data_IF_701751079633
#
_entry.id   IF_701751079633
#
_cell.length_a   1.000
_cell.length_b   1.000
_cell.length_c   1.000
_cell.angle_alpha   90.00
_cell.angle_beta   90.00
_cell.angle_gamma   90.00
#
_symmetry.space_group_name_H-M   'P 1'
#
loop_
_entity.id
_entity.type
_entity.pdbx_description
1 polymer ?
#
# COMPACT_ATOMS: atom_id res chain seq x y z
N UNK A 1 -6.41 4.27 -9.81
CA UNK A 1 -6.08 3.61 -7.89
C UNK A 1 -5.05 4.49 -7.52
N UNK A 2 -5.06 5.02 -6.94
CA UNK A 2 -3.60 5.97 -6.02
C UNK A 2 -2.75 4.75 -5.93
N UNK A 3 -1.15 4.97 -6.43
CA UNK A 3 -0.61 4.38 -6.50
C UNK A 3 0.76 5.29 -5.38
N UNK A 4 1.76 4.69 -4.59
CA UNK A 4 2.73 5.51 -3.56
C UNK A 4 4.15 4.76 -3.84
N UNK A 5 5.07 5.54 -4.40
CA UNK A 5 5.93 4.83 -4.19
C UNK A 5 6.83 5.11 -2.79
N UNK A 6 7.70 3.78 -2.62
CA UNK A 6 8.51 3.88 -1.31
C UNK A 6 9.89 4.07 -1.64
N UNK A 7 10.69 5.22 -1.23
CA UNK A 7 11.49 5.62 -1.31
C UNK A 7 12.80 5.92 -0.12
N UNK A 8 13.92 5.86 -0.40
CA UNK A 8 14.75 5.82 0.89
C UNK A 8 16.08 4.94 0.80
N UNK A 9 16.90 5.33 1.40
CA UNK A 9 18.35 4.76 1.13
C UNK A 9 18.65 3.08 1.94
N UNK A 10 19.13 2.60 1.54
CA UNK A 10 19.72 1.15 1.70
C UNK A 10 19.82 0.89 3.18
N UNK A 11 19.22 -0.07 3.66
CA UNK A 11 19.20 -0.58 5.13
C UNK A 11 18.15 0.78 6.18
N UNK A 12 17.40 1.42 5.43
CA UNK A 12 16.81 2.50 6.30
C UNK A 12 15.17 1.65 6.64
N UNK A 13 15.06 0.72 6.39
CA UNK A 13 13.71 0.05 7.14
C UNK A 13 12.88 -0.33 5.87
N UNK A 14 13.01 0.12 4.87
CA UNK A 14 11.93 0.45 3.69
C UNK A 14 11.21 -1.14 3.46
N UNK A 15 11.83 -2.48 3.45
CA UNK A 15 11.02 -3.64 2.95
C UNK A 15 10.36 -3.92 4.54
N UNK A 16 11.30 -3.54 5.93
CA UNK A 16 10.34 -3.66 7.29
C UNK A 16 8.80 -2.88 7.25
N UNK A 17 8.95 -1.87 6.46
CA UNK A 17 7.49 -0.67 6.25
C UNK A 17 6.56 -1.33 5.23
N UNK A 18 7.21 -1.84 3.90
CA UNK A 18 6.67 -2.14 3.15
C UNK A 18 5.93 -3.47 3.55
N UNK A 19 6.06 -4.61 4.51
CA UNK A 19 5.96 -5.80 4.87
C UNK A 19 4.72 -5.54 6.00
N UNK A 20 4.95 -4.15 6.93
CA UNK A 20 3.92 -4.17 7.84
C UNK A 20 3.14 -3.02 7.12
N UNK A 21 2.87 -2.50 5.95
CA UNK A 21 1.51 -1.87 5.53
C UNK A 21 1.07 -2.46 4.80
N UNK A 22 1.41 -3.76 4.09
CA UNK A 22 0.77 -4.46 3.37
C UNK A 22 -0.08 -5.98 3.84
N UNK A 23 0.48 -6.02 5.50
CA UNK A 23 -0.01 -7.03 5.98
C UNK A 23 -0.04 -8.33 5.24
N UNK A 24 1.14 -8.79 4.51
CA UNK A 24 1.37 -9.80 4.13
C UNK A 24 0.69 -10.71 3.00
N UNK A 25 -1.01 -10.50 3.15
CA UNK A 25 -2.34 -11.29 2.76
C UNK A 25 -2.46 -11.08 1.69
N UNK A 26 -2.39 -9.86 0.83
CA UNK A 26 -2.84 -9.07 -0.71
C UNK A 26 -1.96 -9.74 -1.11
N UNK A 27 -2.35 -10.51 -2.49
CA UNK A 27 -1.51 -10.97 -3.88
C UNK A 27 -0.89 -10.22 -4.30
N UNK A 28 0.63 -10.35 -3.96
CA UNK A 28 1.67 -9.85 -5.17
C UNK A 28 1.16 -9.84 -6.33
N UNK A 29 1.19 -9.23 -7.45
CA UNK A 29 0.42 -9.01 -8.59
C UNK A 29 1.59 -8.94 -9.89
N UNK A 30 2.19 -9.72 -9.86
CA UNK A 30 3.30 -10.18 -11.36
C UNK A 30 3.02 -9.31 -12.29
N UNK A 31 3.67 -8.23 -12.85
CA UNK A 31 3.36 -7.64 -14.14
C UNK A 31 4.79 -7.40 -15.16
N UNK A 32 4.61 -8.09 -16.59
CA UNK A 32 6.05 -8.76 -16.59
C UNK A 32 6.38 -7.35 -17.79
N UNK A 33 7.38 -6.80 -17.37
CA UNK A 33 7.72 -5.41 -18.42
C UNK A 33 9.33 -4.99 -17.25
N UNK A 34 10.15 -5.26 -15.97
CA UNK A 34 11.26 -5.06 -15.86
C UNK A 34 12.03 -5.97 -15.34
N UNK A 35 13.29 -5.82 -15.60
CA UNK A 35 14.25 -7.39 -15.49
C UNK A 35 14.44 -6.91 -14.18
N UNK A 36 14.40 -5.94 -13.17
CA UNK A 36 14.05 -6.61 -11.86
C UNK A 36 12.43 -5.74 -11.41
N UNK A 37 11.44 -7.03 -10.99
CA UNK A 37 10.53 -6.85 -10.50
C UNK A 37 10.10 -5.80 -9.27
N UNK A 38 9.70 -4.72 -9.42
CA UNK A 38 9.02 -3.76 -8.00
C UNK A 38 8.56 -4.32 -7.40
N UNK A 39 8.70 -4.70 -5.54
CA UNK A 39 7.63 -5.33 -4.85
C UNK A 39 6.26 -4.50 -4.83
N UNK A 40 5.32 -4.90 -5.59
CA UNK A 40 3.89 -4.32 -5.12
C UNK A 40 3.55 -5.10 -4.54
N UNK A 41 2.40 -4.22 -3.58
CA UNK A 41 1.85 -4.76 -2.57
C UNK A 41 0.66 -3.78 -2.54
N UNK A 42 -0.45 -3.59 -1.59
CA UNK A 42 -1.84 -3.12 -1.49
C UNK A 42 -1.35 -2.88 0.34
N UNK A 43 -2.09 -1.24 0.53
CA UNK A 43 -1.95 -1.00 1.91
C UNK A 43 -3.01 -0.62 1.68
N UNK A 44 -3.34 0.11 3.34
CA UNK A 44 -4.93 0.46 3.74
C UNK A 44 -4.70 2.08 4.10
N UNK A 45 -5.23 2.94 3.76
CA UNK A 45 -5.06 3.96 4.51
C UNK A 45 -6.33 4.43 5.56
N UNK A 46 -6.37 4.38 6.97
CA UNK A 46 -7.64 5.01 7.37
C UNK A 46 -7.43 6.46 7.31
N UNK A 47 -8.92 6.44 7.37
CA UNK A 47 -10.55 7.84 7.25
C UNK A 47 -11.52 7.38 7.95
N UNK A 48 -11.54 8.62 8.37
CA UNK A 48 -13.11 8.87 8.72
C UNK A 48 -13.81 8.38 8.21
N UNK A 49 -14.79 7.35 8.54
CA UNK A 49 -15.79 6.66 7.42
C UNK A 49 -17.22 7.89 7.44
N UNK A 50 -17.55 8.58 6.06
CA UNK A 50 -19.10 9.40 6.14
C UNK A 50 -20.11 8.92 7.02
N UNK A 51 -20.21 7.11 7.05
CA UNK A 51 -21.10 6.49 7.78
C UNK A 51 -21.37 6.84 9.06
N UNK A 52 -20.14 7.61 10.22
CA UNK A 52 -20.31 7.91 11.02
C UNK A 52 -21.10 9.85 11.12
N UNK A 53 -20.79 10.07 10.37
CA UNK A 53 -21.57 11.84 10.06
C UNK A 53 -22.95 11.88 10.12
N UNK A 54 -23.22 10.92 8.85
CA UNK A 54 -24.60 10.85 8.32
C UNK A 54 -25.10 9.83 9.27
N UNK A 55 -24.85 8.68 10.19
CA UNK A 55 -25.33 8.07 11.02
C UNK A 55 -25.90 6.63 10.28
N UNK A 56 -25.63 6.49 9.37
CA UNK A 56 -26.35 5.82 8.11
C UNK A 56 -25.47 4.22 8.09
N UNK A 57 -25.68 3.43 8.06
CA UNK A 57 -25.56 2.07 7.96
C UNK A 57 -24.53 1.86 6.40
N UNK A 58 -23.42 1.73 6.62
CA UNK A 58 -22.78 2.09 4.80
C UNK A 58 -22.31 0.06 4.63
N UNK A 59 -22.26 0.37 3.17
CA UNK A 59 -22.08 -0.88 2.54
C UNK A 59 -20.63 -0.73 1.49
N UNK A 60 -19.72 -0.61 1.82
CA UNK A 60 -18.64 -0.15 1.07
C UNK A 60 -18.06 -1.19 -0.33
N UNK A 61 -18.28 -1.12 -1.39
CA UNK A 61 -18.25 -1.91 -2.43
C UNK A 61 -16.63 -2.46 -2.48
N UNK A 62 -15.76 -1.17 -2.47
CA UNK A 62 -14.52 -0.69 -2.73
C UNK A 62 -13.21 -0.89 -1.87
N UNK A 63 -13.75 -1.19 -0.39
CA UNK A 63 -13.39 -0.49 1.10
C UNK A 63 -13.70 -1.25 1.95
N UNK A 64 -12.86 -1.61 3.26
CA UNK A 64 -13.64 -1.94 4.37
C UNK A 64 -14.03 -0.79 5.48
N UNK A 65 -15.20 -0.82 5.32
CA UNK A 65 -15.28 0.05 6.82
C UNK A 65 -15.85 -0.89 7.99
N UNK A 66 -14.33 -0.62 9.17
CA UNK A 66 -14.57 -1.21 10.54
C UNK A 66 -14.82 0.01 11.85
N UNK A 67 -16.12 -0.02 12.79
CA UNK A 67 -16.28 0.96 13.81
C UNK A 67 -16.23 2.63 13.60
N UNK A 68 -16.53 2.90 11.64
CA UNK A 68 -16.60 3.96 11.77
C UNK A 68 -15.07 4.54 11.20
N UNK A 69 -13.86 3.88 10.86
CA UNK A 69 -12.75 4.14 9.91
C UNK A 69 -12.99 3.22 8.78
N UNK A 70 -12.84 3.62 7.53
CA UNK A 70 -12.74 3.70 6.12
C UNK A 70 -11.64 3.06 6.44
N UNK A 71 -11.41 1.70 5.58
CA UNK A 71 -9.92 1.61 5.08
C UNK A 71 -9.43 1.23 3.69
N UNK A 72 -9.13 2.68 3.20
CA UNK A 72 -8.98 2.64 1.38
C UNK A 72 -7.90 1.94 1.37
N UNK A 73 -7.88 1.06 0.28
CA UNK A 73 -6.97 0.34 -0.47
C UNK A 73 -5.86 1.41 -1.33
N UNK A 74 -5.09 1.36 -1.01
CA UNK A 74 -4.18 1.91 -2.15
C UNK A 74 -2.73 1.23 -2.53
N UNK A 75 -2.23 1.50 -3.90
CA UNK A 75 -0.92 0.47 -4.38
C UNK A 75 0.14 1.35 -3.73
N UNK A 76 1.00 0.17 -3.05
CA UNK A 76 2.33 0.47 -2.92
C UNK A 76 3.32 -0.13 -3.68
N UNK A 77 4.21 0.27 -4.41
CA UNK A 77 5.41 0.09 -4.57
C UNK A 77 7.02 0.32 -4.06
N UNK A 78 7.13 -0.81 -3.96
CA UNK A 78 9.07 -0.57 -2.95
C UNK A 78 9.89 -0.34 -4.65
N UNK A 79 10.29 1.07 -4.49
CA UNK A 79 11.18 0.77 -5.78
C UNK A 79 12.38 1.26 -5.08
N UNK A 80 12.95 -0.14 -4.79
CA UNK A 80 14.18 -0.68 -4.98
C UNK A 80 14.88 -0.71 -5.82
N UNK A 81 16.14 -0.24 -5.99
CA UNK A 81 17.13 -0.17 -6.94
C UNK A 81 16.91 0.60 -8.23
N UNK A 82 15.89 1.49 -8.30
CA UNK A 82 16.25 2.57 -9.75
C UNK A 82 16.95 3.16 -9.50
N UNK A 83 17.43 3.80 -8.44
CA UNK A 83 18.43 4.44 -8.48
C UNK A 83 20.24 4.05 -8.51
N UNK A 84 20.54 4.01 -9.78
CA UNK A 84 22.12 3.52 -9.64
C UNK A 84 23.33 3.74 -8.60
N UNK A 85 23.61 3.00 -7.91
CA UNK A 85 24.16 3.15 -6.93
C UNK A 85 24.04 3.09 -5.12
N UNK A 86 22.36 2.34 -5.28
CA UNK A 86 21.85 2.16 -4.00
C UNK A 86 22.82 0.87 -3.44
N UNK A 87 23.79 0.44 -3.69
CA UNK A 87 24.95 -0.48 -3.19
C UNK A 87 25.59 -0.40 -3.00
N UNK A 88 26.02 0.99 -2.91
CA UNK A 88 27.49 0.72 -2.73
C UNK A 88 27.29 2.19 -1.57
#
# INVERSE_FOLDING_TARGET
MIELGLVGKPNTGKSTFFNAVTLANVPVANYPFTTIEPNVGVAYVRGKCPCVEFGVKCHPRNSTCMGGVRYIPVRIIDVAGLVRGAHQ
#
